data_IF_593513302291
#
_entry.id   IF_593513302291
#
_cell.length_a   1.000
_cell.length_b   1.000
_cell.length_c   1.000
_cell.angle_alpha   90.00
_cell.angle_beta   90.00
_cell.angle_gamma   90.00
#
_symmetry.space_group_name_H-M   'P 1'
#
loop_
_entity.id
_entity.type
_entity.pdbx_description
1 polymer ?
#
# COMPACT_ATOMS: atom_id res chain seq x y z
N UNK A 1 -14.50 4.33 -11.34
CA UNK A 1 -13.44 3.15 -11.32
C UNK A 1 -12.80 3.66 -10.55
N UNK A 2 -11.72 2.55 -9.87
CA UNK A 2 -10.51 3.38 -8.98
C UNK A 2 -9.11 1.87 -9.30
N UNK A 3 -9.66 1.00 -10.00
CA UNK A 3 -8.69 -0.09 -10.96
C UNK A 3 -9.31 -0.52 -11.80
N UNK A 4 -8.69 -0.63 -12.84
CA UNK A 4 -9.20 -1.14 -14.29
C UNK A 4 -7.86 -2.23 -15.07
N UNK A 5 -7.90 -3.36 -14.82
CA UNK A 5 -7.16 -3.59 -15.49
C UNK A 5 -7.86 -4.83 -16.63
N UNK A 6 -7.36 -5.06 -17.71
CA UNK A 6 -7.72 -5.60 -18.93
C UNK A 6 -7.03 -6.24 -19.75
N UNK A 7 -7.02 -7.90 -19.80
CA UNK A 7 -5.82 -8.34 -20.71
C UNK A 7 -4.44 -8.09 -19.98
N UNK A 8 -4.54 -8.29 -18.89
CA UNK A 8 -3.06 -7.79 -18.08
C UNK A 8 -2.15 -9.46 -17.93
N UNK A 9 -1.15 -8.80 -18.47
CA UNK A 9 0.31 -10.44 -17.99
C UNK A 9 0.75 -10.00 -17.21
N UNK A 10 1.14 -10.71 -16.21
CA UNK A 10 2.43 -10.42 -15.10
C UNK A 10 3.59 -11.80 -15.00
N UNK A 11 4.83 -10.79 -14.60
CA UNK A 11 5.99 -11.81 -14.80
C UNK A 11 6.72 -11.41 -13.85
N UNK A 12 7.52 -12.50 -13.38
CA UNK A 12 8.77 -12.45 -12.57
C UNK A 12 9.74 -13.11 -13.07
N UNK A 13 10.61 -12.27 -13.03
CA UNK A 13 11.63 -11.98 -14.30
C UNK A 13 11.71 -12.90 -16.13
N UNK A 14 11.72 -13.90 -16.60
CA UNK A 14 11.23 -14.34 -17.65
C UNK A 14 10.27 -15.22 -16.94
N UNK A 15 9.47 -15.62 -15.88
CA UNK A 15 8.70 -16.40 -16.04
C UNK A 15 7.45 -15.94 -15.96
N UNK A 16 6.22 -15.95 -16.77
CA UNK A 16 5.09 -15.66 -16.87
C UNK A 16 4.06 -16.18 -15.55
N UNK A 17 3.81 -15.41 -14.62
CA UNK A 17 3.05 -15.68 -13.25
C UNK A 17 1.34 -16.00 -13.67
N UNK A 18 0.90 -14.45 -14.15
CA UNK A 18 -0.43 -14.80 -14.37
C UNK A 18 -0.66 -13.96 -15.78
N UNK A 19 -1.67 -14.47 -16.36
CA UNK A 19 -2.24 -13.98 -18.03
C UNK A 19 -3.46 -13.71 -17.87
N UNK A 20 -3.64 -13.24 -18.85
CA UNK A 20 -5.15 -12.71 -19.26
C UNK A 20 -5.97 -12.42 -17.73
N UNK A 21 -5.37 -11.14 -16.43
CA UNK A 21 -5.93 -10.24 -15.79
C UNK A 21 -6.64 -9.83 -16.51
N UNK A 22 -8.15 -9.87 -16.10
CA UNK A 22 -9.26 -8.77 -16.36
C UNK A 22 -10.32 -8.49 -14.94
N UNK A 23 -9.64 -7.58 -14.25
CA UNK A 23 -10.86 -7.26 -13.23
C UNK A 23 -10.71 -5.30 -12.98
N UNK A 24 -11.85 -4.90 -12.70
CA UNK A 24 -12.13 -3.70 -12.07
C UNK A 24 -12.62 -3.44 -10.55
N UNK A 25 -12.40 -2.28 -9.85
CA UNK A 25 -12.79 -2.12 -8.69
C UNK A 25 -13.08 -0.56 -9.03
N UNK A 26 -14.44 -0.16 -8.24
CA UNK A 26 -15.44 0.85 -8.04
C UNK A 26 -15.13 1.46 -6.72
N UNK A 27 -15.32 3.10 -6.46
CA UNK A 27 -15.06 3.58 -5.30
C UNK A 27 -16.30 2.97 -4.53
N UNK A 28 -16.07 2.43 -3.19
CA UNK A 28 -16.94 1.86 -2.07
C UNK A 28 -17.06 0.06 -2.13
N UNK A 29 -15.92 -0.44 -3.25
CA UNK A 29 -16.35 -1.58 -3.63
C UNK A 29 -15.17 -2.53 -2.41
N UNK A 30 -15.31 -3.34 -1.88
CA UNK A 30 -14.64 -4.55 -1.19
C UNK A 30 -14.33 -5.55 -1.81
N UNK A 31 -13.11 -5.80 -2.42
CA UNK A 31 -12.86 -6.57 -3.41
C UNK A 31 -12.03 -8.00 -2.31
N UNK A 32 -12.10 -9.33 -2.70
CA UNK A 32 -11.65 -10.70 -1.81
C UNK A 32 -10.59 -11.07 -2.72
N UNK A 33 -9.17 -11.27 -3.07
CA UNK A 33 -8.39 -11.79 -4.08
C UNK A 33 -7.64 -13.10 -3.59
N UNK A 34 -8.82 -14.28 -3.83
CA UNK A 34 -8.17 -15.60 -3.50
C UNK A 34 -8.01 -16.40 -4.58
N UNK A 35 -6.96 -17.54 -3.99
CA UNK A 35 -6.62 -18.06 -4.70
C UNK A 35 -5.24 -19.19 -3.44
N UNK A 36 -4.89 -20.53 -4.40
CA UNK A 36 -3.70 -20.98 -3.74
C UNK A 36 -2.65 -20.45 -3.18
N UNK A 37 -1.62 -20.67 -2.34
CA UNK A 37 -0.47 -20.37 -2.20
C UNK A 37 0.42 -20.32 -3.27
N UNK A 38 1.03 -19.51 -3.95
CA UNK A 38 2.02 -19.30 -5.05
C UNK A 38 1.01 -18.98 -6.14
N UNK A 39 0.13 -18.83 -6.36
CA UNK A 39 -0.91 -18.51 -7.31
C UNK A 39 -0.96 -17.01 -8.03
N UNK A 40 0.35 -16.61 -7.77
CA UNK A 40 0.83 -14.83 -7.98
C UNK A 40 -0.30 -13.78 -7.48
N UNK A 41 -0.84 -14.20 -6.27
CA UNK A 41 -1.93 -12.66 -5.71
C UNK A 41 -1.07 -11.59 -5.50
N UNK A 42 -0.10 -12.41 -4.76
CA UNK A 42 0.77 -11.02 -4.22
C UNK A 42 1.69 -9.94 -5.45
N UNK A 43 2.01 -11.22 -6.06
CA UNK A 43 3.05 -10.77 -7.63
C UNK A 43 1.69 -9.30 -8.43
N UNK A 44 0.40 -9.86 -8.08
CA UNK A 44 -0.65 -9.26 -9.22
C UNK A 44 -1.02 -7.68 -8.15
N UNK A 45 -0.65 -7.86 -6.37
CA UNK A 45 -0.64 -6.51 -5.71
C UNK A 45 0.10 -6.35 -6.13
N UNK A 46 1.82 -6.52 -6.17
CA UNK A 46 2.90 -5.74 -6.54
C UNK A 46 2.68 -4.71 -7.82
N UNK A 47 1.95 -5.00 -8.79
CA UNK A 47 1.84 -4.46 -9.66
C UNK A 47 1.07 -2.82 -9.26
N UNK A 48 -0.14 -2.60 -8.25
CA UNK A 48 -0.69 -2.06 -8.01
C UNK A 48 -0.29 -1.16 -7.42
N UNK A 49 0.97 -1.09 -6.84
CA UNK A 49 1.42 -0.05 -5.92
C UNK A 49 2.95 0.13 -7.04
N UNK A 50 3.14 -0.17 -8.12
CA UNK A 50 4.71 -0.26 -8.83
C UNK A 50 5.86 -0.83 -8.17
N UNK A 51 5.81 -2.16 -7.50
CA UNK A 51 7.23 -2.81 -7.08
C UNK A 51 7.42 -3.83 -8.39
N UNK A 52 6.16 -3.88 -9.24
CA UNK A 52 6.57 -4.76 -9.99
C UNK A 52 6.45 -4.56 -11.15
N UNK A 53 6.63 -3.86 -12.38
CA UNK A 53 6.82 -3.27 -13.35
C UNK A 53 5.71 -4.51 -14.28
N UNK A 54 4.84 -3.59 -15.07
CA UNK A 54 3.99 -4.46 -16.01
C UNK A 54 4.74 -4.32 -17.56
N UNK A 55 4.56 -5.82 -18.50
CA UNK A 55 5.65 -5.67 -19.71
C UNK A 55 4.70 -4.92 -20.88
N UNK A 56 4.99 -3.87 -21.28
CA UNK A 56 4.07 -3.35 -22.67
C UNK A 56 4.46 -3.95 -23.55
N UNK A 57 2.96 -4.45 -24.30
CA UNK A 57 2.63 -5.31 -25.10
C UNK A 57 2.29 -6.55 -25.08
N UNK A 58 2.11 -6.45 -23.90
CA UNK A 58 1.25 -8.15 -23.17
C UNK A 58 0.36 -7.73 -22.09
N UNK A 59 0.12 -6.39 -21.88
CA UNK A 59 -1.11 -5.57 -21.44
C UNK A 59 -2.19 -4.86 -22.12
N UNK A 60 -2.92 -5.14 -22.30
CA UNK A 60 -3.75 -3.98 -23.00
C UNK A 60 -4.42 -2.82 -21.97
N UNK A 61 -4.79 -3.05 -21.00
CA UNK A 61 -5.56 -2.11 -20.17
C UNK A 61 -4.45 -2.27 -18.84
N UNK A 62 -4.16 -1.38 -18.18
CA UNK A 62 -3.71 -1.23 -16.81
C UNK A 62 -3.61 0.03 -15.67
N UNK A 63 -5.19 0.75 -15.45
CA UNK A 63 -4.88 1.86 -14.70
C UNK A 63 -5.34 1.73 -13.48
N UNK A 64 -4.63 2.38 -12.39
CA UNK A 64 -5.41 2.72 -11.11
C UNK A 64 -5.30 4.10 -11.01
N UNK A 65 -6.40 4.86 -10.27
CA UNK A 65 -6.85 5.94 -10.03
C UNK A 65 -6.70 6.81 -11.09
N UNK A 66 -6.74 6.66 -12.05
CA UNK A 66 -6.41 7.55 -13.92
C UNK A 66 -5.16 7.30 -14.12
N UNK A 67 -4.06 6.68 -13.68
CA UNK A 67 -2.86 6.28 -14.21
C UNK A 67 -2.70 5.26 -15.22
N UNK A 68 -2.01 5.20 -16.04
CA UNK A 68 -1.53 3.71 -16.85
C UNK A 68 -0.22 3.55 -16.39
N UNK A 69 -0.44 2.41 -15.80
CA UNK A 69 0.63 1.64 -15.13
C UNK A 69 1.74 1.10 -16.10
N UNK A 70 1.31 0.85 -17.12
CA UNK A 70 2.54 0.52 -18.48
C UNK A 70 3.51 1.54 -18.70
N UNK A 71 3.14 2.86 -18.19
CA UNK A 71 3.88 4.10 -19.18
C UNK A 71 4.09 4.73 -18.11
N UNK A 72 3.85 4.58 -16.47
CA UNK A 72 4.04 5.64 -15.46
C UNK A 72 5.67 5.89 -14.93
N UNK A 73 6.21 6.50 -15.04
CA UNK A 73 7.60 7.49 -14.91
C UNK A 73 7.84 7.23 -13.49
N UNK A 74 8.99 6.56 -13.01
CA UNK A 74 9.63 6.52 -11.59
C UNK A 74 9.32 7.72 -10.56
N UNK A 75 9.11 9.13 -11.29
CA UNK A 75 9.32 9.85 -10.73
C UNK A 75 7.32 10.55 -10.15
N UNK A 76 6.04 9.71 -10.72
CA UNK A 76 4.99 9.72 -10.16
C UNK A 76 4.59 8.58 -9.49
N UNK A 77 5.56 7.76 -9.42
CA UNK A 77 4.94 6.50 -8.49
C UNK A 77 4.72 6.89 -6.88
N UNK A 78 6.03 7.84 -6.26
CA UNK A 78 5.77 8.45 -5.15
C UNK A 78 4.32 9.03 -4.92
N UNK A 79 3.85 9.78 -6.06
CA UNK A 79 2.46 10.40 -5.87
C UNK A 79 1.42 9.12 -5.64
N UNK A 80 1.95 8.59 -6.37
CA UNK A 80 0.53 6.83 -6.59
C UNK A 80 0.79 6.71 -4.89
N UNK A 81 1.68 5.87 -4.75
CA UNK A 81 1.80 5.36 -3.67
C UNK A 81 1.06 6.09 -2.30
N UNK A 82 1.78 7.43 -2.43
CA UNK A 82 0.62 8.47 -1.16
C UNK A 82 -0.90 8.54 -1.28
N UNK A 83 -1.90 7.81 -2.53
CA UNK A 83 -3.11 7.85 -2.20
C UNK A 83 -3.48 6.48 -2.25
N UNK A 84 -2.27 5.20 -1.72
CA UNK A 84 -2.45 3.90 -1.56
C UNK A 84 -2.08 3.84 0.11
N UNK A 85 -3.12 3.00 0.96
CA UNK A 85 -2.74 2.58 1.98
C UNK A 85 -2.29 0.88 1.54
N UNK A 86 -1.26 0.58 1.81
CA UNK A 86 -0.21 -0.58 1.64
C UNK A 86 -0.04 -0.92 3.42
N UNK A 87 -1.13 -2.75 3.44
CA UNK A 87 -0.44 -3.19 4.73
C UNK A 87 0.14 -4.87 4.27
N UNK A 88 1.13 -4.86 4.23
CA UNK A 88 2.50 -5.82 4.34
C UNK A 88 1.86 -7.05 5.16
N UNK A 89 2.36 -7.78 4.65
CA UNK A 89 1.91 -9.21 5.66
C UNK A 89 2.75 -9.40 7.02
N UNK A 90 4.13 -9.04 6.96
CA UNK A 90 5.28 -8.83 8.10
C UNK A 90 4.87 -7.43 8.31
N UNK A 91 4.07 -6.62 8.50
CA UNK A 91 3.81 -5.45 8.84
C UNK A 91 5.37 -4.12 8.41
N UNK A 92 6.22 -4.54 8.18
CA UNK A 92 7.29 -3.87 7.28
C UNK A 92 7.50 -2.63 8.33
N UNK A 93 7.19 -2.79 9.73
CA UNK A 93 7.66 -1.43 10.65
C UNK A 93 9.43 -1.15 10.79
N UNK A 94 9.64 -0.10 10.97
CA UNK A 94 11.13 0.13 10.75
C UNK A 94 11.73 -0.22 12.73
N UNK A 95 12.05 -1.31 13.13
CA UNK A 95 12.52 -1.65 14.63
C UNK A 95 13.36 -0.71 15.02
N UNK A 96 14.01 0.05 14.16
CA UNK A 96 15.12 0.80 14.43
C UNK A 96 14.51 2.10 15.53
N UNK A 97 12.79 2.70 15.56
CA UNK A 97 12.48 3.64 15.98
C UNK A 97 10.96 3.18 16.80
N UNK A 98 10.13 3.91 17.11
CA UNK A 98 9.43 3.71 17.96
C UNK A 98 7.82 4.14 16.83
N UNK A 99 6.72 4.01 17.05
CA UNK A 99 5.30 3.60 17.01
C UNK A 99 5.67 5.46 16.17
N UNK A 100 5.46 6.40 16.49
CA UNK A 100 5.33 7.64 16.50
C UNK A 100 6.66 8.16 15.28
N UNK A 101 8.18 7.64 15.79
CA UNK A 101 8.95 8.01 14.60
C UNK A 101 8.67 6.99 13.59
N UNK A 102 8.11 6.09 13.31
CA UNK A 102 7.38 5.08 12.07
C UNK A 102 6.79 5.76 11.58
N UNK A 103 5.91 6.62 12.11
CA UNK A 103 4.83 7.70 11.46
C UNK A 103 5.39 8.36 11.22
N UNK A 104 5.86 9.29 11.72
CA UNK A 104 6.79 10.89 11.14
C UNK A 104 7.36 10.40 10.34
N UNK A 105 7.95 9.03 10.28
CA UNK A 105 8.80 9.38 9.05
C UNK A 105 8.25 9.16 7.72
N UNK A 106 7.01 8.34 7.65
CA UNK A 106 6.04 8.47 6.63
C UNK A 106 5.30 9.60 6.07
N UNK A 107 5.09 10.62 7.09
CA UNK A 107 4.44 11.94 6.76
C UNK A 107 5.45 12.90 6.27
N UNK A 108 7.19 12.96 6.83
CA UNK A 108 7.79 13.35 5.94
C UNK A 108 7.80 13.31 4.59
N UNK A 109 8.48 12.00 4.90
CA UNK A 109 8.69 11.43 3.26
C UNK A 109 7.00 11.92 2.14
N UNK A 110 6.04 11.91 2.63
CA UNK A 110 4.85 12.39 1.64
C UNK A 110 4.37 13.79 1.93
N UNK A 111 5.42 14.55 2.76
CA UNK A 111 5.23 16.03 2.49
C UNK A 111 4.71 16.69 3.35
N UNK A 112 3.92 16.40 4.68
CA UNK A 112 3.65 16.90 5.83
C UNK A 112 4.81 17.41 6.38
N UNK A 113 4.68 19.04 6.23
CA UNK A 113 5.92 19.77 6.54
C UNK A 113 5.62 20.39 7.97
N UNK A 114 4.41 20.63 8.57
CA UNK A 114 4.35 21.12 10.14
C UNK A 114 4.00 20.21 10.80
N UNK A 115 4.97 20.32 11.82
CA UNK A 115 4.84 19.42 13.23
C UNK A 115 3.75 19.43 13.84
N UNK A 116 3.16 19.99 14.07
CA UNK A 116 1.84 19.97 14.89
C UNK A 116 0.49 19.27 13.72
N UNK A 117 0.84 19.36 12.74
CA UNK A 117 -0.45 18.93 11.74
C UNK A 117 -0.06 17.23 12.00
N UNK A 118 1.53 16.43 11.75
CA UNK A 118 2.02 15.72 11.68
C UNK A 118 1.44 14.83 13.10
N UNK A 119 1.79 15.81 14.27
CA UNK A 119 1.44 15.19 15.75
C UNK A 119 -0.25 15.04 15.65
N UNK A 120 -0.52 16.12 15.66
CA UNK A 120 -2.25 15.20 15.44
C UNK A 120 -2.62 14.14 14.53
N UNK A 121 -2.67 14.04 13.48
CA UNK A 121 -2.87 13.07 12.63
C UNK A 121 -1.98 11.89 13.05
N UNK A 122 -0.71 11.62 13.56
CA UNK A 122 -0.43 10.12 14.19
C UNK A 122 -1.56 10.22 15.12
N UNK A 123 -1.46 11.06 16.56
CA UNK A 123 -2.43 10.85 17.47
C UNK A 123 -4.12 10.39 16.62
N UNK A 124 -4.53 11.24 16.02
CA UNK A 124 -6.23 10.88 15.06
C UNK A 124 -6.11 9.32 14.61
N UNK A 125 -5.03 8.97 13.91
CA UNK A 125 -5.11 7.08 13.47
C UNK A 125 -4.33 6.13 14.34
N UNK A 126 -3.75 6.57 15.23
CA UNK A 126 -3.60 5.94 16.93
C UNK A 126 -5.09 5.49 17.33
N UNK A 127 -5.32 6.39 17.81
CA UNK A 127 -6.72 6.65 18.38
C UNK A 127 -7.93 5.73 17.77
N UNK A 128 -7.79 5.50 16.66
CA UNK A 128 -9.23 5.02 15.62
C UNK A 128 -8.66 3.25 15.71
N UNK A 129 -7.55 3.41 15.95
CA UNK A 129 -6.81 1.43 15.88
C UNK A 129 -6.97 1.52 17.56
N UNK A 130 -7.27 2.46 18.30
CA UNK A 130 -6.79 1.81 19.66
C UNK A 130 -5.63 1.63 19.90
N UNK A 131 -4.18 2.27 20.26
CA UNK A 131 -2.68 2.20 20.11
C UNK A 131 -2.61 3.66 20.49
N UNK A 132 -3.15 4.37 21.15
CA UNK A 132 -2.04 6.05 21.38
C UNK A 132 -1.18 5.51 22.70
N UNK A 133 -1.99 4.50 23.33
CA UNK A 133 -0.68 4.69 24.75
C UNK A 133 0.13 3.41 24.12
N UNK A 134 0.44 2.84 23.14
CA UNK A 134 1.72 2.62 22.78
C UNK A 134 2.59 3.42 21.54
N UNK A 135 2.26 4.70 21.68
CA UNK A 135 2.93 5.77 20.56
C UNK A 135 4.09 6.04 20.70
N UNK A 136 4.72 5.67 22.01
CA UNK A 136 6.57 5.40 22.08
C UNK A 136 6.55 4.07 22.44
N UNK A 137 6.06 3.18 22.08
CA UNK A 137 6.69 1.98 22.09
C UNK A 137 7.66 1.41 20.90
N UNK A 138 8.35 0.92 21.21
CA UNK A 138 9.39 -0.08 19.63
C UNK A 138 8.42 -0.90 19.34
N UNK A 139 8.60 -1.45 18.08
CA UNK A 139 7.72 -2.45 18.04
C UNK A 139 8.28 -3.96 18.22
N UNK A 140 9.30 -4.55 18.60
CA UNK A 140 9.47 -5.41 19.38
C UNK A 140 8.92 -5.81 20.93
N UNK A 141 8.10 -4.59 21.47
CA UNK A 141 7.58 -4.39 22.94
C UNK A 141 5.91 -4.44 22.17
N UNK A 142 5.76 -4.55 20.91
CA UNK A 142 4.12 -4.94 20.49
C UNK A 142 3.93 -6.37 20.18
N UNK A 143 3.18 -6.97 20.98
CA UNK A 143 2.14 -8.39 20.35
C UNK A 143 1.89 -8.38 18.53
N UNK A 144 1.92 -9.38 17.79
CA UNK A 144 1.87 -9.13 16.52
C UNK A 144 -0.15 -8.74 16.48
N UNK A 145 -0.44 -9.02 17.10
CA UNK A 145 -1.43 -8.03 16.79
C UNK A 145 -1.51 -6.47 16.39
N UNK A 146 -0.71 -6.12 18.06
CA UNK A 146 -0.65 -4.85 18.08
C UNK A 146 -0.25 -3.68 17.20
N UNK A 147 1.33 -5.01 16.68
CA UNK A 147 2.02 -4.60 15.15
C UNK A 147 1.20 -4.39 14.09
N UNK A 148 -0.02 -5.56 14.08
CA UNK A 148 -1.09 -5.35 12.47
C UNK A 148 -1.79 -3.84 12.90
N UNK A 149 -2.28 -3.54 14.12
CA UNK A 149 -3.17 -2.66 14.35
C UNK A 149 -2.47 -0.93 13.82
N UNK A 150 -0.97 -1.04 14.21
CA UNK A 150 -0.14 0.05 14.14
C UNK A 150 0.38 0.21 12.89
N UNK A 151 0.20 -1.19 11.85
CA UNK A 151 0.57 -1.24 10.46
C UNK A 151 -0.74 -0.48 9.68
N UNK A 152 -2.00 -0.82 10.18
CA UNK A 152 -3.13 -0.62 9.48
C UNK A 152 -3.73 1.23 9.65
N UNK A 153 -2.90 1.45 11.13
CA UNK A 153 -3.16 2.85 11.29
C UNK A 153 -1.87 3.79 10.45
N UNK A 154 -0.62 3.41 10.21
CA UNK A 154 0.38 3.73 9.02
C UNK A 154 -0.73 3.72 7.73
N UNK A 155 -0.95 2.67 7.28
CA UNK A 155 -1.63 2.69 6.28
C UNK A 155 -2.36 3.86 5.69
N UNK A 156 -3.67 4.25 6.81
CA UNK A 156 -4.57 5.40 6.30
C UNK A 156 -3.56 6.79 6.76
N UNK A 157 -2.53 6.68 6.92
CA UNK A 157 -1.81 7.97 7.64
C UNK A 157 -2.38 9.40 6.57
N UNK A 158 -2.31 9.05 5.25
CA UNK A 158 -2.67 9.89 4.07
C UNK A 158 -3.78 9.89 3.58
N UNK A 159 -4.54 9.33 4.27
CA UNK A 159 -5.96 9.52 3.80
C UNK A 159 -6.23 8.53 2.34
N UNK A 160 -5.81 7.56 2.02
CA UNK A 160 -5.89 6.61 1.28
C UNK A 160 -6.84 6.24 0.32
N UNK A 161 -7.28 6.50 -1.08
CA UNK A 161 -8.25 6.10 -1.80
C UNK A 161 -8.26 4.68 -2.35
N UNK A 162 -7.61 3.62 -1.90
CA UNK A 162 -7.35 2.55 -2.02
C UNK A 162 -6.84 1.91 -0.66
N UNK A 163 -7.07 0.97 -0.16
CA UNK A 163 -6.19 0.22 0.75
C UNK A 163 -5.99 -1.00 0.23
N UNK A 164 -4.75 -1.75 0.29
CA UNK A 164 -4.27 -3.18 -0.01
C UNK A 164 -4.31 -3.64 0.88
#
# INVERSE_FOLDING_TARGET
MLIDYQNVSIYQADKCVLQNINFHIDEGEFAYLIGKVGSGKSSLLKTLYCELDLVEGETEKAEILGRDLKIIRRKEIPALRKELGIIFQDFQLLHDRTVRKNFEFVLKATGWKNKKDRDKRIEEVLNEVGMIDKIDKMPHELSGGEQQRVAIARAILNNPKIII
#
